data_IF_844331533013
#
_entry.id   IF_844331533013
#
_cell.length_a   1.000
_cell.length_b   1.000
_cell.length_c   1.000
_cell.angle_alpha   90.00
_cell.angle_beta   90.00
_cell.angle_gamma   90.00
#
_symmetry.space_group_name_H-M   'P 1'
#
loop_
_entity.id
_entity.type
_entity.pdbx_description
1 polymer ?
#
# COMPACT_ATOMS: atom_id res chain seq x y z
N UNK A 1 23.73 -31.68 70.17
CA UNK A 1 23.45 -30.35 69.46
C UNK A 1 23.74 -30.61 68.06
N UNK A 2 22.48 -29.96 67.62
CA UNK A 2 22.47 -29.66 66.23
C UNK A 2 22.89 -28.43 65.73
N UNK A 3 23.77 -28.39 65.07
CA UNK A 3 23.95 -27.30 63.99
C UNK A 3 23.02 -26.85 62.93
N UNK A 4 22.12 -26.38 62.71
CA UNK A 4 21.62 -25.91 61.73
C UNK A 4 22.58 -24.73 60.42
N UNK A 5 22.17 -25.48 59.55
CA UNK A 5 23.14 -24.30 58.61
C UNK A 5 21.80 -23.29 57.74
N UNK A 6 22.06 -22.13 58.11
CA UNK A 6 21.42 -21.24 57.62
C UNK A 6 21.95 -20.90 55.80
N UNK A 7 20.91 -21.41 54.81
CA UNK A 7 21.08 -21.44 53.77
C UNK A 7 20.98 -20.14 53.17
N UNK A 8 22.04 -19.28 52.72
CA UNK A 8 21.18 -17.70 52.17
C UNK A 8 21.17 -17.55 50.71
N UNK A 9 20.05 -17.77 50.33
CA UNK A 9 19.69 -17.87 49.43
C UNK A 9 19.82 -16.19 48.33
N UNK A 10 21.20 -16.12 48.23
CA UNK A 10 21.28 -14.80 47.46
C UNK A 10 20.23 -14.44 45.76
N UNK A 11 18.98 -13.88 46.08
CA UNK A 11 18.19 -14.17 44.85
C UNK A 11 18.95 -12.76 44.59
N UNK A 12 19.53 -13.18 43.34
CA UNK A 12 20.17 -12.19 42.25
C UNK A 12 18.87 -11.61 41.66
N UNK A 13 18.22 -10.56 41.86
CA UNK A 13 17.26 -9.72 40.92
C UNK A 13 18.58 -8.84 39.99
N UNK A 14 18.51 -9.57 39.12
CA UNK A 14 18.47 -8.83 37.93
C UNK A 14 17.71 -7.79 37.32
N UNK A 15 18.55 -6.83 38.01
CA UNK A 15 17.93 -5.21 37.96
C UNK A 15 18.77 -5.11 36.42
N UNK A 16 17.49 -5.02 35.33
CA UNK A 16 17.82 -4.73 34.20
C UNK A 16 18.13 -2.91 34.58
N UNK A 17 19.35 -2.74 33.82
CA UNK A 17 19.75 -1.32 34.25
C UNK A 17 18.99 -0.68 32.63
N UNK A 18 18.39 0.58 33.24
CA UNK A 18 17.49 1.08 31.85
C UNK A 18 18.57 1.49 30.63
N UNK A 19 18.88 0.99 29.53
CA UNK A 19 20.12 1.40 28.34
C UNK A 19 19.43 2.70 28.50
N UNK A 20 20.44 3.36 28.72
CA UNK A 20 20.86 4.69 28.46
C UNK A 20 19.74 5.10 27.45
N UNK A 21 19.09 6.01 26.99
CA UNK A 21 18.06 6.52 26.38
C UNK A 21 19.50 7.33 25.15
N UNK A 22 19.63 6.54 23.85
CA UNK A 22 20.27 7.35 22.74
C UNK A 22 19.22 8.57 22.31
N UNK A 23 20.17 9.75 21.77
CA UNK A 23 19.61 10.36 20.64
C UNK A 23 19.25 9.81 19.45
N UNK A 24 18.21 10.32 18.35
CA UNK A 24 17.87 9.67 17.40
C UNK A 24 18.22 8.35 16.79
N UNK A 25 17.95 7.43 17.85
CA UNK A 25 18.41 6.17 17.62
C UNK A 25 17.07 5.10 17.89
N UNK A 26 17.21 3.90 16.71
CA UNK A 26 15.56 3.00 16.53
C UNK A 26 16.10 2.45 17.77
N UNK A 27 17.55 2.12 18.83
CA UNK A 27 17.60 1.63 19.40
C UNK A 27 16.67 1.99 20.76
N UNK A 28 16.14 3.43 20.88
CA UNK A 28 15.12 3.82 21.46
C UNK A 28 13.44 2.63 21.76
N UNK A 29 13.64 2.03 20.60
CA UNK A 29 12.29 1.09 20.66
C UNK A 29 12.48 0.01 21.47
N UNK A 30 12.31 0.45 22.93
CA UNK A 30 12.36 -1.30 23.72
C UNK A 30 11.21 -1.44 24.20
N UNK A 31 10.56 -3.02 23.55
CA UNK A 31 9.52 -3.23 24.84
C UNK A 31 9.78 -3.39 26.02
N UNK A 32 9.24 -2.51 26.99
CA UNK A 32 9.56 -2.36 28.19
C UNK A 32 8.79 -3.35 28.80
N UNK A 33 6.84 -3.58 28.44
CA UNK A 33 6.33 -4.53 29.14
C UNK A 33 6.04 -5.56 28.67
N UNK A 34 4.98 -6.16 29.52
CA UNK A 34 4.58 -7.75 28.81
C UNK A 34 3.01 -7.62 28.15
N UNK A 35 3.00 -7.91 27.35
CA UNK A 35 1.00 -8.55 27.48
C UNK A 35 1.12 -9.56 27.42
N UNK A 36 -0.49 -9.67 28.07
CA UNK A 36 -0.34 -10.82 29.09
C UNK A 36 -2.23 -10.85 28.98
N UNK A 37 -2.91 -10.41 28.01
CA UNK A 37 -4.37 -10.84 27.39
C UNK A 37 -5.07 -9.51 28.52
N UNK A 38 -4.31 -8.07 28.23
CA UNK A 38 -5.09 -7.18 29.30
C UNK A 38 -6.04 -6.22 28.32
N UNK A 39 -6.04 -6.77 27.37
CA UNK A 39 -7.91 -6.15 26.13
C UNK A 39 -8.07 -7.63 26.01
N UNK A 40 -9.63 -7.00 26.77
CA UNK A 40 -10.76 -8.14 26.23
C UNK A 40 -11.22 -8.41 25.07
N UNK A 41 -10.94 -7.48 23.92
CA UNK A 41 -11.68 -7.44 22.59
C UNK A 41 -10.61 -7.96 21.70
N UNK A 42 -9.47 -8.45 22.47
CA UNK A 42 -8.05 -9.13 21.91
C UNK A 42 -7.90 -10.38 22.02
N UNK A 43 -9.09 -11.79 21.60
CA UNK A 43 -8.53 -13.09 21.47
C UNK A 43 -6.94 -13.13 20.67
N UNK A 44 -6.28 -14.97 21.24
CA UNK A 44 -5.36 -14.80 20.78
C UNK A 44 -6.05 -15.43 19.03
N UNK A 45 -4.89 -15.51 18.55
CA UNK A 45 -5.18 -15.74 16.57
C UNK A 45 -6.04 -14.32 16.20
N UNK A 46 -6.29 -13.71 16.59
CA UNK A 46 -6.71 -12.08 15.60
C UNK A 46 -5.97 -11.79 15.07
N UNK A 47 -6.01 -11.35 13.71
CA UNK A 47 -5.28 -10.76 12.72
C UNK A 47 -4.60 -9.94 13.52
N UNK A 48 -4.68 -8.60 14.34
CA UNK A 48 -4.34 -8.04 15.15
C UNK A 48 -3.68 -8.12 16.30
N UNK A 49 -3.62 -9.21 16.38
CA UNK A 49 -2.97 -9.79 17.72
C UNK A 49 -1.57 -9.36 18.61
N UNK A 50 -0.96 -9.75 17.73
CA UNK A 50 0.39 -9.75 17.95
C UNK A 50 0.98 -8.05 17.72
N UNK A 51 0.07 -7.09 16.78
CA UNK A 51 0.48 -5.65 16.26
C UNK A 51 -0.30 -5.05 17.79
N UNK A 52 -0.98 -5.62 18.36
CA UNK A 52 -1.82 -4.80 19.35
C UNK A 52 -1.37 -5.07 20.58
N UNK A 53 -0.21 -6.33 20.88
CA UNK A 53 0.10 -6.74 22.17
C UNK A 53 0.99 -5.48 22.08
N UNK A 54 2.47 -5.78 20.46
CA UNK A 54 3.28 -4.91 20.25
C UNK A 54 2.84 -3.51 20.89
N UNK A 55 1.90 -2.99 20.40
CA UNK A 55 2.48 -1.69 20.95
C UNK A 55 1.72 -0.90 22.00
N UNK A 56 1.55 -2.73 23.32
CA UNK A 56 1.08 -2.06 24.32
C UNK A 56 2.47 -2.49 24.76
N UNK A 57 3.49 -3.19 24.19
CA UNK A 57 4.65 -3.58 25.06
C UNK A 57 6.09 -2.84 24.61
N UNK A 58 5.66 -1.80 23.88
CA UNK A 58 6.39 -0.67 23.64
C UNK A 58 5.65 0.74 24.51
N UNK A 59 4.91 0.49 25.25
CA UNK A 59 4.35 1.48 25.66
C UNK A 59 3.54 3.03 25.00
N UNK A 60 3.21 2.77 23.87
CA UNK A 60 2.77 3.48 23.02
C UNK A 60 1.09 3.39 23.51
N UNK A 61 0.31 2.50 23.67
CA UNK A 61 -0.81 2.19 24.16
C UNK A 61 -1.10 1.89 25.53
N UNK A 62 -2.24 2.06 26.34
CA UNK A 62 -2.72 1.45 27.20
C UNK A 62 -4.01 0.82 27.09
N UNK A 63 -4.70 0.74 25.80
CA UNK A 63 -6.15 0.23 25.89
C UNK A 63 -7.24 1.41 25.85
N UNK A 64 -8.53 1.39 26.11
CA UNK A 64 -9.22 2.06 26.76
C UNK A 64 -9.83 2.07 28.33
N UNK A 65 -10.54 2.50 28.80
CA UNK A 65 -10.87 2.65 30.28
C UNK A 65 -11.46 1.62 30.92
N UNK A 66 -12.14 0.72 29.64
CA UNK A 66 -13.29 -0.54 29.50
C UNK A 66 -12.60 -1.55 29.56
N UNK A 67 -11.41 -1.63 29.38
CA UNK A 67 -10.34 -2.91 29.40
C UNK A 67 -10.36 -3.60 28.06
N UNK A 68 -10.97 -2.79 27.05
CA UNK A 68 -10.81 -2.85 25.31
C UNK A 68 -9.54 -2.30 25.10
N UNK A 69 -9.17 -2.66 23.91
CA UNK A 69 -8.58 -1.98 22.60
C UNK A 69 -9.30 -1.00 21.71
N UNK A 70 -10.52 -1.45 21.26
CA UNK A 70 -11.57 -0.90 20.22
C UNK A 70 -10.94 -0.98 19.38
N UNK A 71 -10.82 -2.50 18.42
CA UNK A 71 -10.22 -3.04 17.52
C UNK A 71 -10.94 -2.18 16.23
N UNK A 72 -12.39 -2.63 16.04
CA UNK A 72 -13.22 -1.77 15.03
C UNK A 72 -13.22 -0.66 15.15
N UNK A 73 -13.35 -0.18 15.90
CA UNK A 73 -13.62 1.73 16.39
C UNK A 73 -12.39 2.75 15.48
N UNK A 74 -13.59 3.21 14.40
CA UNK A 74 -12.52 4.50 14.02
C UNK A 74 -11.56 5.14 14.67
N UNK A 75 -10.56 5.44 14.24
CA UNK A 75 -9.84 6.54 14.83
C UNK A 75 -9.52 7.85 14.16
N UNK A 76 -9.64 9.09 15.25
CA UNK A 76 -9.73 10.14 14.70
C UNK A 76 -8.42 10.47 14.23
N UNK A 77 -8.25 11.68 13.62
CA UNK A 77 -6.71 12.33 12.90
C UNK A 77 -5.97 12.45 14.22
N UNK A 78 -7.01 13.15 15.42
CA UNK A 78 -5.86 13.35 16.29
C UNK A 78 -5.29 12.67 16.72
N UNK A 79 -6.54 11.12 17.43
CA UNK A 79 -5.72 10.07 17.91
C UNK A 79 -4.20 9.30 16.56
N UNK A 80 -4.55 9.38 15.48
CA UNK A 80 -3.15 8.95 14.79
C UNK A 80 -2.11 10.42 14.75
N UNK A 81 -2.36 11.23 14.90
CA UNK A 81 -1.13 12.10 15.65
C UNK A 81 -0.53 12.06 16.88
N UNK A 82 -1.29 11.56 17.81
CA UNK A 82 -0.86 11.05 19.32
C UNK A 82 -0.03 10.29 19.25
N UNK A 83 -0.42 9.09 18.65
CA UNK A 83 0.39 7.58 18.20
C UNK A 83 2.05 8.10 17.49
N UNK A 84 1.78 8.87 16.36
CA UNK A 84 2.99 9.42 15.66
C UNK A 84 3.51 10.81 16.37
N UNK A 85 3.09 11.37 17.35
CA UNK A 85 4.20 12.23 18.40
C UNK A 85 4.82 11.31 19.17
N UNK A 86 3.90 10.20 19.94
CA UNK A 86 5.23 9.57 20.95
C UNK A 86 5.66 8.49 19.79
N UNK A 87 5.92 7.91 19.20
CA UNK A 87 6.83 7.32 18.28
C UNK A 87 7.74 8.04 17.98
N UNK A 88 8.01 9.42 17.38
CA UNK A 88 8.15 10.55 16.96
C UNK A 88 9.43 10.94 18.04
N UNK A 89 8.75 10.97 19.52
CA UNK A 89 9.46 11.37 20.57
C UNK A 89 10.43 10.02 21.07
N UNK A 90 9.68 9.02 21.29
CA UNK A 90 10.74 7.56 21.47
C UNK A 90 11.60 7.20 20.73
N UNK A 91 11.58 7.79 19.32
CA UNK A 91 12.99 7.88 18.77
C UNK A 91 14.12 9.23 18.80
N UNK A 92 13.02 9.85 19.04
CA UNK A 92 14.05 11.49 19.75
C UNK A 92 14.90 10.89 20.67
N UNK A 93 14.13 11.11 22.14
CA UNK A 93 14.37 10.86 23.92
C UNK A 93 14.53 9.42 24.23
N UNK A 94 13.85 8.39 23.42
CA UNK A 94 13.77 7.07 24.78
C UNK A 94 12.52 7.38 25.29
N UNK A 95 11.72 8.67 25.26
CA UNK A 95 10.59 8.73 26.20
C UNK A 95 9.53 8.69 25.26
N UNK A 96 8.43 8.85 25.30
CA UNK A 96 7.43 9.00 24.25
C UNK A 96 6.63 10.20 24.43
N UNK A 97 6.81 10.60 25.60
CA UNK A 97 6.12 12.18 26.42
C UNK A 97 7.15 13.06 26.08
N UNK A 98 8.25 13.40 26.26
CA UNK A 98 9.04 14.16 26.53
C UNK A 98 9.19 14.77 25.11
N UNK A 99 9.11 14.84 23.97
CA UNK A 99 8.91 15.79 22.98
C UNK A 99 7.50 16.63 23.34
N UNK A 100 6.47 16.12 22.85
CA UNK A 100 5.01 16.90 23.35
C UNK A 100 5.29 17.54 24.14
N UNK A 101 5.77 17.39 25.79
CA UNK A 101 5.64 17.73 26.23
C UNK A 101 6.06 19.33 26.71
N UNK A 102 6.73 19.34 25.91
CA UNK A 102 7.61 20.82 25.56
C UNK A 102 6.18 21.89 25.17
N UNK A 103 5.31 21.32 24.50
CA UNK A 103 4.20 22.18 23.76
C UNK A 103 3.28 22.23 24.70
N UNK A 104 3.16 21.48 25.95
CA UNK A 104 1.95 21.40 26.78
C UNK A 104 1.38 22.77 27.56
N UNK A 105 2.22 23.44 27.98
CA UNK A 105 2.01 24.82 28.45
C UNK A 105 1.47 25.76 27.14
N UNK A 106 2.10 25.57 26.28
CA UNK A 106 1.19 26.51 25.24
C UNK A 106 -0.62 25.94 25.26
N UNK A 107 -0.71 24.39 25.23
CA UNK A 107 -2.07 24.51 24.94
C UNK A 107 -3.29 24.69 26.10
N UNK A 108 -2.85 24.88 26.97
CA UNK A 108 -3.56 25.09 28.50
C UNK A 108 -5.21 25.90 28.10
N UNK A 109 -4.78 26.52 27.27
CA UNK A 109 -5.86 27.78 26.88
C UNK A 109 -6.81 26.89 26.03
N UNK A 110 -6.26 25.89 25.35
CA UNK A 110 -7.43 25.29 24.04
C UNK A 110 -8.73 24.50 24.66
N UNK A 111 -9.35 23.96 24.14
CA UNK A 111 -10.77 23.68 24.64
C UNK A 111 -10.31 22.03 24.50
N UNK A 112 -10.98 21.23 25.50
CA UNK A 112 -10.95 19.84 25.48
C UNK A 112 -10.50 18.96 24.82
N UNK A 113 -10.84 18.69 23.73
CA UNK A 113 -10.07 17.54 22.74
C UNK A 113 -8.55 18.27 22.52
N UNK A 114 -9.09 19.56 21.45
CA UNK A 114 -8.04 20.14 21.52
C UNK A 114 -6.36 20.63 21.83
N UNK A 115 -6.56 20.88 23.09
CA UNK A 115 -5.62 20.28 24.15
C UNK A 115 -5.16 19.24 24.16
N UNK A 116 -5.62 18.12 24.11
CA UNK A 116 -4.92 16.92 24.38
C UNK A 116 -4.31 16.46 22.65
N UNK A 117 -4.60 17.16 21.36
CA UNK A 117 -3.99 16.83 20.33
C UNK A 117 -2.86 17.89 19.94
N UNK A 118 -3.17 18.89 20.51
CA UNK A 118 -2.41 20.52 19.82
C UNK A 118 -0.33 19.95 20.59
N UNK A 119 -0.41 19.31 21.70
CA UNK A 119 1.00 19.41 22.03
C UNK A 119 2.04 18.49 21.24
N UNK A 120 1.33 17.13 20.54
CA UNK A 120 1.20 16.32 19.44
C UNK A 120 2.13 16.49 18.19
N UNK A 121 0.52 18.04 17.50
CA UNK A 121 0.96 18.44 16.37
C UNK A 121 2.01 19.16 16.21
N UNK A 122 1.78 20.22 17.20
CA UNK A 122 3.02 21.15 17.13
C UNK A 122 4.36 20.70 17.21
N UNK A 123 4.62 19.70 18.19
CA UNK A 123 6.18 19.48 18.45
C UNK A 123 6.25 18.27 16.74
N UNK A 124 5.19 17.35 15.96
CA UNK A 124 5.12 17.28 14.70
C UNK A 124 5.50 18.56 13.67
N UNK A 125 5.31 18.84 13.60
CA UNK A 125 5.27 20.29 12.97
C UNK A 125 6.70 20.90 12.98
N UNK A 126 7.12 21.32 14.65
CA UNK A 126 8.36 21.73 14.81
C UNK A 126 9.72 20.95 14.26
N UNK A 127 9.34 19.32 14.66
CA UNK A 127 10.17 18.20 13.92
C UNK A 127 10.32 18.42 12.81
N UNK A 128 9.32 18.71 11.76
CA UNK A 128 9.05 19.30 10.57
C UNK A 128 8.55 17.48 9.39
N UNK A 129 8.45 16.73 10.26
CA UNK A 129 8.22 15.75 10.02
C UNK A 129 6.49 15.42 9.53
N UNK A 130 5.60 16.87 10.06
CA UNK A 130 4.01 16.70 9.69
C UNK A 130 4.27 18.20 9.15
N UNK A 131 2.93 18.65 7.88
CA UNK A 131 2.64 19.98 8.10
C UNK A 131 1.31 20.39 8.31
N UNK A 132 0.97 20.85 7.83
CA UNK A 132 -0.82 22.08 8.48
C UNK A 132 -1.80 21.26 7.44
N UNK A 133 -1.56 20.60 6.96
CA UNK A 133 -3.08 19.92 5.72
C UNK A 133 -3.79 19.15 6.61
N UNK A 134 -3.51 18.81 7.89
CA UNK A 134 -4.70 18.29 8.58
C UNK A 134 -5.06 19.26 10.44
N UNK A 135 -4.43 20.18 10.18
CA UNK A 135 -5.00 21.29 11.66
C UNK A 135 -5.78 21.45 11.99
N UNK A 136 -7.23 21.32 10.58
CA UNK A 136 -8.65 21.49 10.94
C UNK A 136 -9.52 20.55 11.26
N UNK A 137 -8.62 18.80 10.73
CA UNK A 137 -9.60 18.05 10.79
C UNK A 137 -9.07 17.32 12.06
N UNK A 138 -8.23 17.16 12.31
CA UNK A 138 -8.03 16.68 14.21
C UNK A 138 -9.12 15.74 14.73
N UNK A 139 -10.48 16.03 15.02
CA UNK A 139 -11.58 15.55 15.28
C UNK A 139 -12.50 14.64 14.30
N UNK A 140 -12.07 14.47 13.23
CA UNK A 140 -12.60 13.91 11.83
C UNK A 140 -11.84 12.25 12.47
N UNK A 141 -12.67 11.78 11.55
CA UNK A 141 -12.35 10.21 11.45
C UNK A 141 -11.72 10.70 10.83
N UNK A 142 -9.97 9.38 10.53
CA UNK A 142 -8.94 9.50 9.45
C UNK A 142 -8.93 8.57 8.78
N UNK A 143 -8.91 8.98 7.42
CA UNK A 143 -8.75 7.65 6.28
C UNK A 143 -7.67 7.53 6.47
N UNK A 144 -7.53 6.16 5.45
CA UNK A 144 -6.34 5.62 5.27
C UNK A 144 -4.98 6.10 5.02
N UNK A 145 -5.53 6.95 3.92
CA UNK A 145 -4.56 8.15 3.10
C UNK A 145 -4.18 8.86 4.32
N UNK A 146 -4.91 10.15 5.29
CA UNK A 146 -4.52 10.70 6.24
C UNK A 146 -3.74 9.82 6.77
N UNK A 147 -3.85 8.76 6.95
CA UNK A 147 -2.99 8.26 8.33
C UNK A 147 -1.61 7.71 7.67
N UNK A 148 -1.77 7.55 6.49
CA UNK A 148 -0.29 7.39 5.47
C UNK A 148 0.48 8.64 5.59
N UNK A 149 -0.01 9.73 5.63
CA UNK A 149 0.24 11.38 5.89
C UNK A 149 1.09 11.44 7.02
N UNK A 150 0.17 11.28 8.27
CA UNK A 150 0.96 11.14 9.15
C UNK A 150 2.41 10.28 9.74
N UNK A 151 2.36 9.13 9.02
CA UNK A 151 3.09 8.45 9.07
C UNK A 151 4.47 8.18 8.12
N UNK A 152 4.57 8.59 7.01
CA UNK A 152 5.44 8.67 5.82
C UNK A 152 6.72 9.41 6.56
N UNK A 153 6.88 10.50 7.48
CA UNK A 153 7.95 10.93 7.08
C UNK A 153 8.22 11.32 8.70
N UNK A 154 7.66 10.13 9.31
CA UNK A 154 7.89 10.29 10.96
C UNK A 154 9.41 10.06 11.00
N UNK A 155 9.77 8.96 10.63
CA UNK A 155 11.04 8.23 11.00
C UNK A 155 12.03 8.50 9.75
N UNK A 156 13.41 8.44 9.50
CA UNK A 156 14.23 8.39 8.40
C UNK A 156 14.60 7.22 7.79
N UNK A 157 15.19 7.22 6.81
CA UNK A 157 14.90 6.50 5.72
C UNK A 157 16.11 5.21 6.77
N UNK A 158 16.73 5.94 7.22
CA UNK A 158 17.89 4.76 7.74
C UNK A 158 16.81 3.94 8.90
N UNK A 159 15.84 4.01 9.35
CA UNK A 159 15.06 3.61 10.32
C UNK A 159 14.08 2.94 9.63
N UNK A 160 13.03 3.29 8.45
CA UNK A 160 12.39 3.22 7.93
C UNK A 160 13.26 3.00 6.27
N UNK A 161 14.15 1.96 6.10
CA UNK A 161 14.57 1.16 4.46
C UNK A 161 13.60 0.72 4.04
N UNK A 162 13.41 1.17 2.48
CA UNK A 162 12.54 0.30 1.57
C UNK A 162 12.73 -1.08 1.89
N UNK A 163 11.94 -1.79 1.54
CA UNK A 163 11.74 -3.44 1.83
C UNK A 163 11.39 -4.17 0.61
N UNK A 164 10.41 -3.37 -0.15
CA UNK A 164 9.33 -3.75 -1.05
C UNK A 164 10.09 -2.80 -2.40
N UNK A 165 11.18 -2.23 -2.47
CA UNK A 165 11.02 -1.25 -3.90
C UNK A 165 10.92 -2.34 -5.36
N UNK A 166 11.45 -3.18 -5.24
CA UNK A 166 11.38 -3.83 -6.51
C UNK A 166 9.38 -3.82 -6.74
N UNK A 167 9.33 -4.76 -5.62
CA UNK A 167 7.77 -5.04 -5.23
C UNK A 167 6.83 -3.83 -6.24
N UNK A 168 6.67 -3.10 -5.47
CA UNK A 168 6.14 -1.59 -6.07
C UNK A 168 6.14 -0.90 -6.90
N UNK A 169 7.69 -1.12 -7.80
CA UNK A 169 7.92 -0.70 -9.15
C UNK A 169 6.77 -1.87 -9.71
N UNK A 170 6.96 -3.20 -9.50
CA UNK A 170 6.03 -4.32 -10.49
C UNK A 170 4.63 -3.45 -10.54
N UNK A 171 4.46 -3.93 -9.08
CA UNK A 171 2.77 -3.81 -9.12
C UNK A 171 2.32 -2.54 -9.54
N UNK A 172 3.10 -1.62 -9.42
CA UNK A 172 2.70 0.00 -10.32
C UNK A 172 2.94 -0.12 -11.69
N UNK A 173 3.71 -0.86 -12.29
CA UNK A 173 3.81 -0.98 -13.56
C UNK A 173 2.72 -1.72 -14.55
N UNK A 174 2.89 -2.92 -13.77
CA UNK A 174 1.81 -4.04 -13.67
C UNK A 174 0.26 -3.65 -14.02
N UNK A 175 0.29 -2.70 -12.86
CA UNK A 175 -1.47 -1.90 -13.01
C UNK A 175 -2.03 -3.38 -12.22
N UNK A 176 -1.55 -4.32 -11.46
CA UNK A 176 -2.13 -5.76 -10.93
C UNK A 176 -2.46 -5.05 -9.57
N UNK A 177 -1.90 -4.54 -8.81
CA UNK A 177 -2.01 -4.31 -7.60
C UNK A 177 -1.61 -2.52 -6.92
N UNK A 178 -2.29 -2.52 -5.92
CA UNK A 178 -2.71 -1.07 -5.51
C UNK A 178 -3.29 -0.34 -6.63
N UNK A 179 -4.32 -0.72 -7.21
CA UNK A 179 -5.39 -0.55 -8.07
C UNK A 179 -5.82 0.86 -8.13
N UNK A 180 -5.99 1.36 -6.98
CA UNK A 180 -7.09 2.25 -6.26
C UNK A 180 -6.04 3.64 -5.89
N UNK A 181 -4.90 3.73 -5.88
CA UNK A 181 -3.90 4.43 -6.44
C UNK A 181 -3.55 5.38 -7.06
N UNK A 182 -3.66 6.56 -7.27
CA UNK A 182 -3.30 7.25 -8.59
C UNK A 182 -2.28 8.07 -7.87
N UNK A 183 -1.44 9.23 -8.89
CA UNK A 183 -0.88 10.22 -8.83
C UNK A 183 -1.97 11.28 -8.45
N UNK A 184 -3.28 11.25 -8.24
CA UNK A 184 -4.32 12.04 -7.84
C UNK A 184 -5.34 11.86 -6.93
N UNK A 185 -4.29 10.74 -6.01
CA UNK A 185 -4.75 10.61 -5.14
C UNK A 185 -4.43 11.17 -3.75
N UNK A 186 -5.10 11.34 -2.75
CA UNK A 186 -4.21 12.84 -1.88
C UNK A 186 -3.16 11.83 -1.13
N UNK A 187 -2.37 12.27 -0.80
CA UNK A 187 -1.18 11.89 -0.35
C UNK A 187 -0.52 10.90 -1.01
N UNK A 188 -0.55 10.35 -2.04
CA UNK A 188 -0.14 9.47 -2.82
C UNK A 188 1.56 8.81 -2.95
N UNK A 189 2.44 9.80 -2.76
CA UNK A 189 3.75 9.48 -2.23
C UNK A 189 3.95 8.86 -0.67
N UNK A 190 2.99 9.31 0.29
CA UNK A 190 3.39 8.89 1.55
C UNK A 190 2.62 7.40 1.46
N UNK A 191 1.33 7.17 0.79
CA UNK A 191 1.13 5.69 0.42
C UNK A 191 1.86 5.16 0.02
N UNK A 192 2.85 5.28 -1.02
CA UNK A 192 3.59 4.67 -1.71
C UNK A 192 4.95 4.38 -0.43
N UNK A 193 5.28 5.24 -0.07
CA UNK A 193 6.49 5.27 0.58
C UNK A 193 6.07 3.94 1.94
N UNK A 194 4.78 4.06 2.33
CA UNK A 194 4.02 2.59 3.30
C UNK A 194 4.10 1.54 2.91
N UNK A 195 4.02 1.45 1.45
CA UNK A 195 4.05 -0.34 0.97
C UNK A 195 5.61 0.07 0.92
N UNK A 196 6.67 0.56 0.62
CA UNK A 196 7.73 0.40 -0.05
C UNK A 196 8.69 -0.12 1.40
N UNK A 197 8.00 0.55 2.58
CA UNK A 197 9.03 0.00 3.96
C UNK A 197 8.29 -1.10 4.61
N UNK A 198 7.03 -1.85 3.66
CA UNK A 198 6.83 -2.86 4.96
C UNK A 198 5.58 -2.45 5.58
N UNK A 199 5.27 -1.00 5.75
CA UNK A 199 4.47 -0.77 6.63
C UNK A 199 2.62 -0.76 6.50
N UNK A 200 2.29 -0.90 5.31
CA UNK A 200 1.46 -1.20 4.61
C UNK A 200 1.35 -2.17 3.44
N UNK A 201 0.60 -3.42 2.83
CA UNK A 201 0.55 -4.17 1.84
C UNK A 201 -0.89 -4.36 1.53
N UNK A 202 -1.65 -3.36 1.71
CA UNK A 202 -3.13 -3.54 1.10
C UNK A 202 -4.09 -3.81 2.35
N UNK A 203 -5.13 -4.17 1.95
CA UNK A 203 -6.17 -4.49 2.70
C UNK A 203 -6.93 -5.63 2.01
N UNK A 204 -6.39 -5.90 1.29
CA UNK A 204 -6.94 -7.36 0.43
C UNK A 204 -6.20 -7.77 -0.37
N UNK A 205 -6.19 -8.99 -1.39
CA UNK A 205 -5.20 -10.10 -1.89
C UNK A 205 -4.81 -9.24 -3.24
N UNK A 206 -5.27 -8.53 -3.65
CA UNK A 206 -4.72 -7.28 -4.46
C UNK A 206 -4.00 -6.16 -4.34
N UNK A 207 -3.98 -6.04 -3.02
CA UNK A 207 -3.38 -5.00 -2.46
C UNK A 207 -4.05 -3.57 -2.59
N UNK A 208 -4.97 -3.23 -2.60
CA UNK A 208 -5.80 -2.16 -2.52
C UNK A 208 -5.83 -1.76 -1.39
N UNK A 209 -5.40 -0.29 -1.36
CA UNK A 209 -5.16 0.59 -0.07
C UNK A 209 -6.30 1.22 0.22
N UNK A 210 -7.54 1.11 -0.67
CA UNK A 210 -8.93 1.60 -0.07
C UNK A 210 -8.05 3.49 0.81
N UNK A 211 -8.03 4.40 -0.02
CA UNK A 211 -7.45 5.81 0.69
C UNK A 211 -8.27 6.42 1.23
N UNK A 212 -10.11 6.59 0.88
CA UNK A 212 -10.77 7.22 1.43
C UNK A 212 -11.66 6.09 2.68
N UNK A 213 -11.12 5.35 2.90
CA UNK A 213 -12.11 4.43 3.71
C UNK A 213 -11.40 5.27 5.44
N UNK A 214 -12.78 5.08 6.31
CA UNK A 214 -11.82 4.87 7.37
C UNK A 214 -10.68 3.84 7.97
N UNK A 215 -10.05 4.23 8.82
CA UNK A 215 -9.24 3.85 9.42
C UNK A 215 -9.35 3.38 10.80
N UNK A 216 -9.45 1.76 11.24
CA UNK A 216 -9.87 1.29 12.13
C UNK A 216 -8.32 1.41 13.03
N UNK A 217 -8.66 1.69 14.34
CA UNK A 217 -8.12 1.35 15.51
C UNK A 217 -6.66 -0.09 15.72
N UNK A 218 -7.60 -1.07 14.89
CA UNK A 218 -6.62 -2.60 14.73
C UNK A 218 -5.95 -2.40 13.84
N UNK A 219 -6.47 -1.86 12.33
CA UNK A 219 -5.96 -1.33 11.64
C UNK A 219 -4.79 -0.40 11.93
N UNK A 220 -4.80 0.67 12.20
CA UNK A 220 -3.85 1.27 12.70
C UNK A 220 -2.64 1.02 13.72
N UNK A 221 -2.89 -0.16 14.33
CA UNK A 221 -2.07 -0.30 15.52
C UNK A 221 -0.92 -1.47 14.64
N UNK A 222 -1.38 -2.06 13.27
CA UNK A 222 -0.82 -2.54 12.59
C UNK A 222 0.53 -1.19 12.03
N UNK A 223 0.07 -0.53 11.15
CA UNK A 223 0.42 0.37 10.97
C UNK A 223 1.93 1.10 11.67
N UNK A 224 0.91 1.04 12.98
CA UNK A 224 2.19 2.28 14.15
C UNK A 224 3.35 1.13 14.47
N UNK A 225 3.36 -0.29 15.16
CA UNK A 225 3.68 -1.18 15.44
C UNK A 225 4.75 -1.34 14.06
N UNK A 226 4.57 -1.75 12.72
CA UNK A 226 5.75 -1.75 11.90
C UNK A 226 6.48 -0.55 11.84
N UNK A 227 5.96 0.56 11.84
CA UNK A 227 7.31 2.12 12.36
C UNK A 227 8.01 1.28 13.58
N UNK A 228 7.87 0.76 14.31
CA UNK A 228 8.68 0.69 15.38
C UNK A 228 9.32 -0.60 15.68
N UNK A 229 9.18 -1.76 15.23
CA UNK A 229 9.20 -3.36 15.12
C UNK A 229 9.86 -3.78 13.77
N UNK A 230 10.96 -3.34 12.66
CA UNK A 230 11.13 -3.97 11.80
C UNK A 230 10.98 -5.53 11.80
N UNK A 231 10.56 -6.36 12.32
CA UNK A 231 10.47 -7.80 12.15
C UNK A 231 8.81 -8.26 12.17
N UNK A 232 8.07 -6.96 12.22
CA UNK A 232 6.79 -6.69 12.27
C UNK A 232 6.46 -6.60 10.63
N UNK A 233 6.98 -5.74 10.09
CA UNK A 233 7.51 -5.32 8.52
C UNK A 233 6.87 -6.48 7.55
N UNK A 234 6.11 -6.04 6.64
CA UNK A 234 5.58 -7.23 5.64
C UNK A 234 6.36 -7.09 4.33
N UNK A 235 6.76 -8.07 3.85
CA UNK A 235 7.20 -8.23 2.41
C UNK A 235 6.02 -9.13 1.97
N UNK A 236 5.15 -8.37 0.85
CA UNK A 236 4.20 -9.11 0.27
C UNK A 236 4.46 -10.50 -0.46
N UNK A 237 4.29 -11.52 -0.75
CA UNK A 237 4.48 -12.39 -1.79
C UNK A 237 3.28 -12.08 -3.01
N UNK A 238 3.30 -10.74 -3.59
CA UNK A 238 2.44 -11.04 -4.17
C UNK A 238 2.90 -11.42 -5.51
N UNK A 239 2.58 -13.09 -5.45
CA UNK A 239 2.48 -13.98 -6.79
C UNK A 239 1.60 -12.90 -7.72
N UNK A 240 2.10 -12.46 -9.11
CA UNK A 240 1.67 -11.94 -10.03
C UNK A 240 1.37 -13.40 -10.92
N UNK A 241 -0.06 -13.79 -10.89
CA UNK A 241 -0.20 -14.72 -11.60
C UNK A 241 0.86 -15.07 -12.60
N UNK A 242 1.23 -17.15 -12.48
CA UNK A 242 2.08 -17.03 -13.72
C UNK A 242 1.49 -16.75 -15.21
N UNK A 243 1.83 -15.61 -15.80
CA UNK A 243 2.06 -15.48 -17.18
C UNK A 243 2.04 -16.36 -18.30
N UNK A 244 3.22 -17.09 -17.11
CA UNK A 244 3.80 -17.82 -18.55
C UNK A 244 3.92 -19.24 -17.61
N UNK A 245 2.80 -20.36 -17.84
CA UNK A 245 2.77 -21.78 -17.90
C UNK A 245 4.02 -22.01 -18.58
N UNK A 246 5.10 -22.87 -18.17
CA UNK A 246 6.17 -23.58 -18.74
C UNK A 246 6.20 -24.61 -19.91
N UNK A 247 4.57 -24.98 -20.05
CA UNK A 247 3.91 -25.75 -21.18
C UNK A 247 3.73 -24.99 -22.50
N UNK A 248 4.42 -23.64 -23.20
CA UNK A 248 4.19 -22.80 -24.21
C UNK A 248 2.86 -22.61 -24.07
N UNK A 249 1.64 -21.79 -23.40
CA UNK A 249 0.72 -21.41 -23.75
C UNK A 249 0.88 -20.56 -25.11
N UNK A 250 -0.14 -20.62 -26.35
CA UNK A 250 0.51 -19.47 -27.17
C UNK A 250 -0.11 -18.25 -26.67
N UNK A 251 0.67 -17.13 -27.27
CA UNK A 251 0.43 -16.28 -27.12
C UNK A 251 -0.66 -15.15 -27.40
N UNK A 252 -1.47 -16.08 -28.37
CA UNK A 252 -3.01 -15.92 -28.90
C UNK A 252 -3.86 -16.55 -27.12
N UNK A 253 -3.53 -17.05 -26.55
CA UNK A 253 -4.45 -17.58 -25.06
C UNK A 253 -4.74 -16.72 -24.28
N UNK A 254 -3.23 -15.62 -24.44
CA UNK A 254 -3.37 -14.30 -23.45
C UNK A 254 -4.89 -13.37 -23.60
N UNK A 255 -5.09 -13.81 -25.04
CA UNK A 255 -5.61 -12.26 -25.35
C UNK A 255 -7.40 -13.14 -25.57
N UNK A 256 -7.12 -14.34 -25.55
CA UNK A 256 -8.81 -15.18 -26.13
C UNK A 256 -9.73 -15.11 -24.68
N UNK A 257 -9.00 -15.45 -23.60
CA UNK A 257 -9.96 -15.92 -22.54
C UNK A 257 -10.86 -14.87 -21.94
N UNK A 258 -11.52 -14.19 -22.61
CA UNK A 258 -12.30 -13.09 -22.23
C UNK A 258 -13.79 -13.40 -21.86
N UNK A 259 -14.25 -12.85 -21.58
CA UNK A 259 -15.98 -13.33 -21.27
C UNK A 259 -17.15 -11.95 -22.16
N UNK A 260 -17.91 -12.32 -22.73
CA UNK A 260 -18.37 -10.94 -22.45
C UNK A 260 -19.14 -10.66 -21.12
N UNK A 261 -19.19 -9.17 -20.66
CA UNK A 261 -19.82 -8.87 -19.42
C UNK A 261 -21.06 -8.02 -19.86
N UNK A 262 -22.17 -8.15 -19.49
CA UNK A 262 -23.43 -6.72 -20.25
C UNK A 262 -23.14 -5.40 -18.89
N UNK A 263 -23.16 -5.99 -17.92
CA UNK A 263 -22.61 -5.39 -16.64
C UNK A 263 -21.79 -5.18 -15.96
N UNK A 264 -20.17 -4.81 -16.46
CA UNK A 264 -19.53 -4.95 -15.41
C UNK A 264 -19.75 -4.42 -13.74
N UNK A 265 -19.39 -5.02 -12.57
CA UNK A 265 -19.62 -4.11 -11.20
C UNK A 265 -18.01 -3.99 -10.84
N UNK A 266 -17.26 -4.78 -11.19
CA UNK A 266 -15.22 -4.96 -10.65
C UNK A 266 -14.94 -5.03 -11.59
N UNK A 267 -13.63 -4.42 -11.35
CA UNK A 267 -12.33 -4.32 -11.83
C UNK A 267 -11.96 -6.12 -12.49
N UNK A 268 -12.31 -6.81 -11.95
CA UNK A 268 -12.19 -8.06 -12.58
C UNK A 268 -13.38 -8.16 -13.97
N UNK A 269 -14.46 -7.71 -13.57
CA UNK A 269 -15.50 -8.18 -14.52
C UNK A 269 -15.22 -6.86 -15.80
N UNK A 270 -14.57 -6.21 -16.08
CA UNK A 270 -14.06 -4.91 -16.68
C UNK A 270 -12.71 -5.89 -17.18
N UNK A 271 -12.31 -6.35 -16.68
CA UNK A 271 -10.51 -7.28 -17.16
C UNK A 271 -11.61 -8.19 -18.07
N UNK A 272 -12.85 -8.69 -17.95
CA UNK A 272 -13.45 -9.79 -18.80
C UNK A 272 -13.72 -9.45 -20.10
N UNK A 273 -14.46 -8.60 -19.94
CA UNK A 273 -15.14 -7.92 -20.65
C UNK A 273 -14.15 -7.13 -21.80
N UNK A 274 -13.33 -6.61 -21.78
CA UNK A 274 -12.07 -5.79 -22.36
C UNK A 274 -11.77 -6.80 -23.14
N UNK A 275 -11.16 -8.15 -22.74
CA UNK A 275 -10.29 -9.37 -22.80
C UNK A 275 -11.19 -9.95 -24.10
N UNK A 276 -12.30 -10.42 -23.98
CA UNK A 276 -13.54 -10.34 -24.95
C UNK A 276 -13.38 -9.38 -26.11
N UNK A 277 -13.69 -7.68 -26.10
CA UNK A 277 -13.58 -7.02 -26.68
C UNK A 277 -12.54 -6.80 -27.74
N UNK A 278 -11.11 -7.47 -27.47
CA UNK A 278 -10.19 -7.37 -27.91
C UNK A 278 -9.61 -9.08 -28.68
N UNK A 279 -11.01 -9.88 -27.96
CA UNK A 279 -10.38 -11.23 -28.78
C UNK A 279 -11.17 -11.24 -30.33
N UNK A 280 -12.31 -10.23 -30.33
CA UNK A 280 -13.17 -10.04 -31.45
C UNK A 280 -12.43 -8.51 -32.68
N UNK A 281 -11.37 -7.95 -31.86
CA UNK A 281 -10.38 -7.20 -32.82
C UNK A 281 -11.18 -6.40 -32.48
N UNK A 282 -12.38 -5.73 -31.82
CA UNK A 282 -13.09 -4.34 -31.44
C UNK A 282 -12.82 -3.98 -30.74
N UNK A 283 -12.75 -2.29 -30.63
CA UNK A 283 -12.24 -1.55 -29.71
C UNK A 283 -13.33 -0.16 -28.88
N UNK A 284 -14.32 -0.91 -29.39
CA UNK A 284 -15.83 -0.93 -28.87
C UNK A 284 -16.22 -1.75 -27.50
N UNK A 285 -16.63 -1.33 -26.39
CA UNK A 285 -17.06 -1.87 -25.30
C UNK A 285 -18.82 -1.47 -25.21
N UNK A 286 -19.64 -1.92 -25.29
CA UNK A 286 -21.12 -1.63 -24.89
C UNK A 286 -21.23 -2.22 -23.64
N UNK A 287 -21.94 -1.58 -23.02
CA UNK A 287 -21.88 -1.65 -21.21
C UNK A 287 -23.64 -1.53 -21.23
N UNK A 288 -24.34 -2.11 -20.23
CA UNK A 288 -25.42 -1.89 -19.73
C UNK A 288 -25.50 -1.23 -18.13
N UNK A 289 -26.45 0.09 -18.28
CA UNK A 289 -26.21 0.31 -16.38
C UNK A 289 -27.53 0.55 -16.14
N UNK A 290 -28.03 0.39 -15.13
CA UNK A 290 -28.98 0.85 -14.33
C UNK A 290 -29.49 2.44 -14.24
N UNK A 291 -30.81 2.79 -13.85
CA UNK A 291 -31.27 4.33 -14.17
C UNK A 291 -30.83 5.22 -13.24
N UNK A 292 -30.18 4.96 -12.55
CA UNK A 292 -29.16 5.59 -11.35
C UNK A 292 -28.07 6.16 -11.23
N UNK A 293 -27.54 5.68 -12.96
CA UNK A 293 -26.11 5.67 -13.11
C UNK A 293 -25.75 7.43 -13.57
N UNK A 294 -24.38 7.91 -12.60
CA UNK A 294 -24.10 8.93 -12.68
C UNK A 294 -23.24 9.24 -13.16
N UNK A 295 -22.63 10.41 -13.17
CA UNK A 295 -20.79 10.91 -14.48
C UNK A 295 -20.16 10.33 -13.46
N UNK A 296 -20.23 10.12 -12.01
CA UNK A 296 -19.29 9.42 -11.29
C UNK A 296 -19.36 7.88 -11.42
N UNK A 297 -19.73 7.31 -12.15
CA UNK A 297 -20.34 5.67 -11.91
C UNK A 297 -19.49 5.81 -13.38
N UNK A 298 -19.98 6.72 -14.57
CA UNK A 298 -19.19 6.73 -15.82
C UNK A 298 -17.71 6.45 -15.16
N UNK A 299 -17.10 7.73 -15.20
CA UNK A 299 -15.84 8.01 -15.07
C UNK A 299 -15.10 6.88 -14.39
N UNK A 300 -15.77 6.00 -13.13
CA UNK A 300 -15.44 4.81 -12.71
C UNK A 300 -15.13 3.77 -14.01
N UNK A 301 -15.98 3.22 -14.64
CA UNK A 301 -16.00 2.41 -15.43
C UNK A 301 -15.48 3.11 -16.95
N UNK A 302 -14.85 3.84 -17.10
CA UNK A 302 -14.42 4.55 -18.03
C UNK A 302 -12.69 4.58 -17.34
N UNK A 303 -12.36 4.30 -16.41
CA UNK A 303 -11.25 4.21 -15.50
C UNK A 303 -10.64 2.85 -15.61
N UNK A 304 -11.89 1.83 -15.27
CA UNK A 304 -11.88 0.26 -14.95
C UNK A 304 -11.71 -0.25 -16.31
N UNK A 305 -12.35 0.15 -17.27
CA UNK A 305 -12.38 -0.77 -18.68
C UNK A 305 -10.77 0.17 -19.52
N UNK A 306 -10.23 1.37 -19.01
CA UNK A 306 -9.50 1.84 -19.58
C UNK A 306 -7.89 1.18 -19.10
N UNK A 307 -8.20 0.97 -17.80
CA UNK A 307 -7.20 0.23 -16.77
C UNK A 307 -6.84 -1.10 -17.67
N UNK A 308 -8.05 -1.99 -17.85
CA UNK A 308 -7.88 -3.13 -18.30
C UNK A 308 -7.56 -3.66 -20.15
N UNK A 309 -7.74 -2.14 -21.16
CA UNK A 309 -7.49 -2.49 -22.07
C UNK A 309 -5.94 -2.03 -22.31
N UNK A 310 -4.72 -0.81 -21.23
CA UNK A 310 -4.09 -0.84 -21.23
C UNK A 310 -2.80 -2.25 -20.97
N UNK A 311 -3.54 -3.13 -20.06
CA UNK A 311 -3.24 -3.86 -19.51
C UNK A 311 -2.92 -5.28 -20.65
N UNK A 312 -3.62 -5.30 -21.57
CA UNK A 312 -3.97 -6.24 -22.31
C UNK A 312 -3.80 -5.68 -23.82
N UNK A 313 -3.52 -4.59 -24.41
CA UNK A 313 -3.45 -4.29 -25.26
C UNK A 313 -2.13 -3.80 -25.48
N UNK A 314 -1.22 -4.68 -26.50
CA UNK A 314 0.11 -4.32 -26.38
C UNK A 314 0.38 -2.97 -27.35
N UNK A 315 -0.48 -2.20 -27.71
CA UNK A 315 -0.31 -1.35 -28.80
C UNK A 315 -1.04 0.22 -28.18
N UNK A 316 -1.23 -0.15 -27.24
CA UNK A 316 -1.42 1.26 -26.25
C UNK A 316 -2.84 2.24 -26.60
N UNK A 317 -3.76 1.45 -26.75
CA UNK A 317 -4.92 2.46 -26.44
C UNK A 317 -4.62 3.65 -25.43
N UNK A 318 -4.41 4.64 -25.94
CA UNK A 318 -3.80 5.63 -24.65
C UNK A 318 -5.08 6.86 -24.50
N UNK A 319 -6.47 6.79 -25.18
CA UNK A 319 -7.61 7.46 -25.17
C UNK A 319 -8.90 6.81 -25.38
N UNK A 320 -9.66 7.22 -24.32
CA UNK A 320 -10.91 6.11 -24.31
C UNK A 320 -11.91 7.41 -24.24
N UNK A 321 -13.28 7.45 -25.11
CA UNK A 321 -13.92 8.30 -25.23
C UNK A 321 -15.65 7.34 -24.59
N UNK A 322 -16.36 7.94 -23.70
CA UNK A 322 -17.59 7.31 -23.18
C UNK A 322 -19.18 8.24 -23.40
N UNK A 323 -19.56 7.85 -24.20
CA UNK A 323 -21.24 8.28 -24.48
C UNK A 323 -22.35 7.17 -24.02
N UNK A 324 -22.77 7.64 -23.23
CA UNK A 324 -24.05 6.90 -22.85
C UNK A 324 -25.62 6.99 -23.12
N UNK A 325 -26.83 6.80 -23.44
CA UNK A 325 -28.16 7.55 -23.92
C UNK A 325 -29.19 6.97 -22.47
N UNK A 326 -30.52 7.29 -22.76
CA UNK A 326 -31.11 7.28 -21.77
C UNK A 326 -31.94 6.24 -21.80
N UNK A 327 -31.53 5.02 -22.81
CA UNK A 327 -32.01 3.86 -22.64
C UNK A 327 -31.21 2.28 -21.87
N UNK A 328 -29.93 3.02 -21.36
CA UNK A 328 -29.01 2.24 -19.93
C UNK A 328 -27.94 2.19 -20.68
N UNK A 329 -27.77 2.83 -22.01
CA UNK A 329 -26.24 1.65 -22.84
C UNK A 329 -25.14 2.65 -22.68
N UNK A 330 -24.11 2.14 -22.34
CA UNK A 330 -22.82 2.71 -22.26
C UNK A 330 -22.04 2.25 -23.20
N UNK A 331 -21.43 3.29 -24.23
CA UNK A 331 -20.77 2.91 -25.04
C UNK A 331 -18.88 3.33 -24.72
N UNK A 332 -18.12 2.38 -24.46
CA UNK A 332 -16.67 3.12 -24.43
C UNK A 332 -15.98 2.66 -25.25
N UNK A 333 -15.52 3.49 -26.14
CA UNK A 333 -14.50 3.68 -27.75
C UNK A 333 -13.30 4.16 -27.34
N UNK A 334 -12.18 3.13 -27.27
CA UNK A 334 -10.44 3.33 -27.54
C UNK A 334 -9.93 3.15 -28.65
N UNK A 335 -9.23 4.00 -28.35
CA UNK A 335 -8.24 4.99 -29.63
C UNK A 335 -6.89 4.73 -29.33
N UNK A 336 -5.83 4.74 -30.17
CA UNK A 336 -4.88 4.60 -30.17
C UNK A 336 -3.96 5.57 -30.72
N UNK A 337 -2.90 6.37 -31.14
CA UNK A 337 -1.88 7.02 -31.89
C UNK A 337 -1.50 6.68 -32.98
N UNK A 338 -1.90 5.22 -33.23
CA UNK A 338 -1.72 4.54 -34.60
C UNK A 338 -2.67 4.78 -35.43
N UNK A 339 -4.46 5.34 -34.76
CA UNK A 339 -5.15 5.33 -35.54
C UNK A 339 -5.58 3.43 -36.33
N UNK A 340 -5.94 3.87 -37.69
CA UNK A 340 -5.75 2.74 -38.49
C UNK A 340 -5.27 1.64 -38.71
N UNK A 341 -4.00 2.05 -38.05
CA UNK A 341 -2.74 1.24 -38.31
C UNK A 341 -2.98 0.47 -36.78
N UNK A 342 -3.23 0.37 -36.09
CA UNK A 342 -3.81 -0.02 -34.78
C UNK A 342 -3.32 -1.91 -34.92
N UNK A 343 -3.90 -2.44 -35.98
CA UNK A 343 -4.18 -3.89 -35.91
C UNK A 343 -2.55 -4.45 -36.44
N UNK A 344 -2.23 -3.50 -37.16
CA UNK A 344 -1.11 -3.76 -38.29
C UNK A 344 0.34 -3.62 -36.90
N UNK A 345 0.18 -2.43 -35.84
CA UNK A 345 1.16 -2.30 -35.34
C UNK A 345 0.67 -3.23 -33.94
N UNK A 346 0.05 -4.01 -33.83
CA UNK A 346 -0.24 -5.05 -32.45
C UNK A 346 0.46 -6.19 -33.09
N UNK A 347 -0.07 -6.51 -34.11
CA UNK A 347 0.86 -7.73 -34.68
C UNK A 347 1.99 -8.03 -34.96
N UNK A 348 2.96 -6.26 -35.45
CA UNK A 348 3.81 -6.21 -35.57
C UNK A 348 4.62 -6.25 -33.80
N UNK A 349 4.14 -5.90 -32.92
CA UNK A 349 4.82 -5.90 -31.47
C UNK A 349 4.64 -6.91 -31.25
N UNK A 350 3.58 -8.03 -31.36
CA UNK A 350 3.45 -9.10 -30.80
C UNK A 350 4.32 -9.69 -31.50
N UNK A 351 4.82 -10.26 -32.60
CA UNK A 351 5.98 -11.12 -33.42
C UNK A 351 7.31 -10.99 -32.70
N UNK A 352 7.10 -9.10 -32.83
CA UNK A 352 8.90 -8.84 -32.24
C UNK A 352 8.91 -9.08 -31.07
N UNK A 353 7.96 -9.29 -30.37
CA UNK A 353 7.72 -9.26 -28.60
C UNK A 353 8.31 -11.63 -28.49
N UNK A 354 7.18 -12.06 -29.23
CA UNK A 354 7.93 -13.35 -29.46
C UNK A 354 8.95 -13.94 -29.70
N UNK A 355 9.62 -13.14 -30.84
CA UNK A 355 11.06 -13.46 -31.45
C UNK A 355 12.25 -13.17 -30.30
N UNK A 356 11.55 -12.08 -29.28
CA UNK A 356 12.72 -11.03 -28.33
C UNK A 356 12.65 -12.48 -27.38
N UNK A 357 11.28 -13.03 -26.88
CA UNK A 357 11.21 -14.21 -26.00
C UNK A 357 11.63 -15.73 -26.34
N UNK A 358 11.78 -16.04 -27.40
CA UNK A 358 12.12 -17.11 -28.10
C UNK A 358 13.56 -17.14 -28.14
N UNK A 359 14.59 -15.56 -28.97
CA UNK A 359 15.70 -15.82 -28.54
C UNK A 359 16.56 -15.99 -26.55
N UNK A 360 15.95 -14.97 -26.06
CA UNK A 360 16.31 -15.45 -24.63
C UNK A 360 15.85 -16.64 -24.36
N UNK A 361 15.30 -17.23 -24.66
CA UNK A 361 15.03 -19.25 -24.01
C UNK A 361 16.04 -20.01 -24.78
N UNK A 362 16.05 -19.75 -26.02
CA UNK A 362 17.38 -20.54 -26.90
C UNK A 362 18.61 -20.12 -26.07
N UNK A 363 18.72 -18.82 -26.15
CA UNK A 363 20.16 -18.39 -25.10
C UNK A 363 19.98 -19.11 -24.18
N UNK A 364 18.85 -19.69 -23.03
CA UNK A 364 19.47 -20.31 -21.98
C UNK A 364 18.98 -19.23 -20.25
N UNK A 365 18.63 -17.70 -21.04
CA UNK A 365 18.55 -16.47 -20.27
C UNK A 365 16.98 -16.47 -19.24
N UNK A 366 16.36 -17.09 -19.84
CA UNK A 366 15.09 -17.52 -19.28
C UNK A 366 14.66 -18.98 -19.65
N UNK A 367 14.29 -19.70 -18.64
CA UNK A 367 13.95 -20.76 -18.37
C UNK A 367 12.73 -21.03 -17.58
N UNK A 368 12.14 -22.46 -17.69
CA UNK A 368 10.85 -22.63 -16.93
C UNK A 368 11.01 -22.53 -15.54
N UNK A 369 12.26 -22.54 -14.93
CA UNK A 369 12.44 -22.19 -13.54
C UNK A 369 12.58 -21.09 -13.02
N UNK A 370 12.76 -20.07 -13.49
CA UNK A 370 13.44 -18.50 -14.11
C UNK A 370 12.02 -17.63 -13.00
N UNK A 371 11.79 -17.14 -12.42
CA UNK A 371 10.98 -15.93 -11.73
C UNK A 371 10.89 -15.01 -12.84
N UNK A 372 9.14 -14.40 -12.31
CA UNK A 372 8.75 -13.18 -12.80
C UNK A 372 10.00 -12.46 -13.03
N UNK A 373 10.40 -11.90 -12.10
CA UNK A 373 11.46 -10.94 -12.06
C UNK A 373 12.42 -10.89 -13.21
N UNK A 374 13.27 -12.23 -12.81
CA UNK A 374 14.32 -12.36 -13.71
C UNK A 374 14.15 -12.46 -15.14
N UNK A 375 12.92 -13.36 -15.39
CA UNK A 375 12.35 -12.67 -16.76
C UNK A 375 12.11 -11.33 -17.16
N UNK A 376 11.28 -10.93 -16.48
CA UNK A 376 11.23 -9.11 -16.47
C UNK A 376 12.76 -8.21 -16.78
N UNK A 377 13.73 -8.75 -15.89
CA UNK A 377 14.58 -8.19 -15.88
C UNK A 377 15.66 -8.75 -17.36
N UNK A 378 15.28 -10.16 -18.06
CA UNK A 378 15.69 -10.31 -18.83
C UNK A 378 15.71 -9.39 -20.17
N UNK A 379 13.86 -8.98 -19.93
CA UNK A 379 13.54 -8.11 -21.17
C UNK A 379 14.06 -6.42 -20.77
N UNK A 380 13.65 -6.50 -19.65
CA UNK A 380 14.89 -5.18 -19.26
C UNK A 380 15.80 -4.53 -20.75
N UNK A 381 16.83 -5.73 -20.09
CA UNK A 381 18.15 -6.04 -20.30
C UNK A 381 18.74 -5.48 -21.91
N UNK A 382 17.59 -6.76 -22.40
CA UNK A 382 17.39 -7.01 -24.14
C UNK A 382 16.84 -5.59 -24.68
N UNK A 383 16.19 -4.82 -24.02
CA UNK A 383 15.03 -3.50 -24.37
C UNK A 383 16.40 -2.86 -24.85
N UNK A 384 17.44 -2.49 -23.28
CA UNK A 384 18.51 -1.31 -23.37
C UNK A 384 19.13 -1.52 -24.01
N UNK A 385 19.73 -3.12 -24.34
CA UNK A 385 20.88 -3.22 -24.93
C UNK A 385 20.08 -2.95 -26.88
N UNK A 386 19.32 -3.22 -27.07
CA UNK A 386 18.84 -2.99 -28.81
C UNK A 386 17.86 -2.09 -28.89
N UNK A 387 17.11 -1.63 -28.05
CA UNK A 387 16.26 -0.47 -28.61
C UNK A 387 16.92 1.08 -28.12
N UNK A 388 16.88 1.80 -29.51
CA UNK A 388 17.26 3.42 -29.60
C UNK A 388 16.07 4.61 -28.79
N UNK A 389 16.16 5.50 -27.49
CA UNK A 389 15.00 5.69 -27.85
C UNK A 389 14.75 7.68 -28.71
N UNK A 390 13.39 7.06 -29.55
CA UNK A 390 13.52 8.04 -30.63
C UNK A 390 12.61 9.54 -29.66
N UNK A 391 14.38 10.45 -30.43
CA UNK A 391 13.97 11.62 -30.06
C UNK A 391 13.74 12.93 -30.96
N UNK A 392 13.25 12.12 -31.93
CA UNK A 392 12.49 12.90 -33.12
C UNK A 392 11.11 13.06 -33.68
N UNK A 393 10.69 11.70 -32.27
CA UNK A 393 9.46 11.60 -31.99
C UNK A 393 8.61 11.84 -33.80
N UNK A 394 9.20 10.82 -34.70
CA UNK A 394 8.43 10.73 -35.91
C UNK A 394 8.02 8.82 -35.97
N UNK A 395 8.24 8.58 -34.94
CA UNK A 395 7.12 7.12 -34.44
C UNK A 395 8.26 6.43 -36.11
N UNK A 396 9.39 6.53 -35.95
CA UNK A 396 9.73 5.21 -37.04
C UNK A 396 10.74 4.20 -36.46
#
# INVERSE_FOLDING_TARGET
MKKQALSLLLALSLMSVPALAKENSADNFVRGKTYAGQFSDLPEGHTFYENVAALYEYGLSVGQADGTYGLTAPMTVGQAVIFAGRIRSLYRTGDPEAGPAAFTAAAIGLKDAQRVYAPYLWYLQAEGVLDKALDEQLANVATRAQMAHVLANLLPETVLPPVNDSLITQAYASRRRITDVTEYTPYYNDILKLYRCGISVGSDETGSFLPDSPITRGAAAAMLTRMVDPSLRLTPDWHLPELYSAEGAAYEDLVTAGTYIAAPETAADYDQAVRYMLSQGENTLSLKYDQDFTVSSAQEALNNALLAVKRHCEQGYNNASCSYNAAGTMILKFSSIAGDRTEEYRSETLSAAIAVHDALWQQGTITPASTQREIAWAYYQWIAANCTYDDAGDNT
#
